data_IF_661267925074
#
_entry.id   IF_661267925074
#
_cell.length_a   1.000
_cell.length_b   1.000
_cell.length_c   1.000
_cell.angle_alpha   90.00
_cell.angle_beta   90.00
_cell.angle_gamma   90.00
#
_symmetry.space_group_name_H-M   'P 1'
#
loop_
_entity.id
_entity.type
_entity.pdbx_description
1 polymer ?
#
# COMPACT_ATOMS: atom_id res chain seq x y z
N UNK A 1 4.91 19.39 -17.28
CA UNK A 1 3.99 17.96 -16.46
C UNK A 1 3.86 17.25 -17.45
N UNK A 2 4.42 15.71 -17.23
CA UNK A 2 4.32 14.94 -18.57
C UNK A 2 3.24 13.84 -18.18
N UNK A 3 2.79 14.60 -19.28
CA UNK A 3 1.11 13.84 -19.72
C UNK A 3 1.64 11.73 -19.99
N UNK A 4 1.34 10.96 -18.94
CA UNK A 4 1.36 9.78 -19.72
C UNK A 4 0.66 9.54 -20.72
N UNK A 5 1.32 8.67 -21.59
CA UNK A 5 0.56 8.43 -22.71
C UNK A 5 0.13 7.38 -22.66
N UNK A 6 -1.86 7.66 -22.98
CA UNK A 6 -2.63 6.68 -22.29
C UNK A 6 -2.38 5.47 -22.95
N UNK A 7 -1.26 4.80 -23.68
CA UNK A 7 -1.18 3.59 -24.35
C UNK A 7 -0.19 3.25 -23.64
N UNK A 8 0.78 3.62 -22.89
CA UNK A 8 1.98 3.03 -21.97
C UNK A 8 1.64 2.03 -21.05
N UNK A 9 2.06 0.73 -21.06
CA UNK A 9 2.04 -0.15 -20.70
C UNK A 9 2.23 -0.24 -18.92
N UNK A 10 1.29 -0.84 -18.24
CA UNK A 10 0.79 -0.41 -16.94
C UNK A 10 1.40 -2.28 -16.41
N UNK A 11 1.83 -2.07 -15.88
CA UNK A 11 2.70 -3.56 -15.23
C UNK A 11 2.94 -3.56 -13.53
N UNK A 12 2.25 -4.58 -12.81
CA UNK A 12 3.05 -4.93 -11.67
C UNK A 12 3.72 -6.38 -11.48
N UNK A 13 5.20 -6.23 -11.35
CA UNK A 13 5.94 -7.11 -10.81
C UNK A 13 6.91 -6.92 -9.20
N UNK A 14 7.33 -7.80 -9.08
CA UNK A 14 8.07 -7.64 -8.24
C UNK A 14 9.41 -6.83 -8.22
N UNK A 15 9.72 -6.24 -7.17
CA UNK A 15 10.57 -4.98 -7.15
C UNK A 15 12.19 -6.02 -7.32
N UNK A 16 13.36 -4.66 -8.05
CA UNK A 16 14.53 -5.24 -8.42
C UNK A 16 15.34 -4.04 -8.14
N UNK A 17 16.52 -4.72 -7.44
CA UNK A 17 17.22 -3.22 -6.93
C UNK A 17 17.59 -2.27 -7.38
N UNK A 18 17.35 -1.97 -8.43
CA UNK A 18 17.60 -0.67 -9.26
C UNK A 18 16.37 0.29 -9.28
N UNK A 19 15.26 0.24 -8.68
CA UNK A 19 13.87 0.37 -8.26
C UNK A 19 13.92 0.93 -7.08
N UNK A 20 14.45 0.88 -6.06
CA UNK A 20 14.86 0.68 -4.59
C UNK A 20 14.97 2.53 -4.57
N UNK A 21 15.54 3.25 -5.46
CA UNK A 21 15.68 4.78 -5.46
C UNK A 21 14.01 5.54 -5.61
N UNK A 22 13.16 5.04 -6.58
CA UNK A 22 12.33 5.36 -7.08
C UNK A 22 11.31 5.18 -5.83
N UNK A 23 11.42 3.97 -5.21
CA UNK A 23 10.55 3.49 -4.06
C UNK A 23 10.14 3.99 -2.85
N UNK A 24 11.53 4.30 -2.36
CA UNK A 24 12.14 5.04 -1.76
C UNK A 24 11.30 6.82 -1.58
N UNK A 25 11.48 7.25 -2.55
CA UNK A 25 10.81 8.71 -2.93
C UNK A 25 9.35 7.99 -2.55
N UNK A 26 8.85 7.75 -3.63
CA UNK A 26 7.15 7.09 -3.54
C UNK A 26 6.84 6.68 -1.72
N UNK A 27 7.49 5.94 -0.97
CA UNK A 27 7.27 5.61 -0.05
C UNK A 27 7.55 7.18 1.15
N UNK A 28 8.35 7.56 0.98
CA UNK A 28 8.72 8.63 1.79
C UNK A 28 7.33 10.20 1.55
N UNK A 29 6.99 10.14 0.57
CA UNK A 29 6.17 11.51 -0.35
C UNK A 29 4.79 10.58 0.56
N UNK A 30 4.40 9.51 1.06
CA UNK A 30 3.56 9.27 2.04
C UNK A 30 3.81 9.32 3.34
N UNK A 31 4.68 9.29 4.01
CA UNK A 31 4.86 9.60 4.96
C UNK A 31 5.57 10.89 5.43
N UNK A 32 5.75 11.73 4.74
CA UNK A 32 5.74 13.23 5.23
C UNK A 32 4.75 13.76 5.04
N UNK A 33 3.36 13.00 4.03
CA UNK A 33 2.05 13.83 3.80
C UNK A 33 1.48 13.43 5.39
N UNK A 34 1.73 12.91 5.94
CA UNK A 34 1.13 12.82 7.19
C UNK A 34 -0.04 12.45 7.69
N UNK A 35 -0.83 11.95 6.35
CA UNK A 35 -2.46 11.01 6.50
C UNK A 35 -2.89 10.14 6.49
N UNK A 36 -1.74 9.05 5.87
CA UNK A 36 -1.82 7.49 5.70
C UNK A 36 -1.34 6.58 6.15
N UNK A 37 -0.09 6.88 6.52
CA UNK A 37 1.44 5.89 7.09
C UNK A 37 1.16 5.78 8.10
N UNK A 38 1.38 5.08 9.26
CA UNK A 38 1.68 5.20 11.19
C UNK A 38 2.94 5.60 10.91
N UNK A 39 4.05 5.37 9.96
CA UNK A 39 5.02 5.95 9.77
C UNK A 39 5.26 7.18 10.09
N UNK A 40 6.32 7.89 10.95
CA UNK A 40 6.61 9.52 11.43
C UNK A 40 8.12 9.50 10.51
N UNK A 41 8.75 8.59 10.24
CA UNK A 41 10.14 8.87 9.84
C UNK A 41 10.13 8.25 8.59
N UNK A 42 10.84 9.55 7.10
CA UNK A 42 10.95 8.70 5.95
C UNK A 42 12.40 7.83 6.05
N UNK A 43 12.29 6.77 5.20
CA UNK A 43 13.62 5.83 5.47
C UNK A 43 14.60 6.47 4.07
N UNK A 44 16.22 6.19 5.05
CA UNK A 44 16.93 6.44 4.16
C UNK A 44 17.05 5.56 2.82
N UNK A 45 17.94 5.24 2.06
CA UNK A 45 18.20 4.05 0.91
C UNK A 45 18.41 3.27 1.28
N UNK A 46 19.66 3.02 2.55
CA UNK A 46 19.41 1.88 2.93
C UNK A 46 18.73 0.88 3.67
N UNK A 47 18.05 1.98 4.84
CA UNK A 47 16.94 1.61 5.12
C UNK A 47 15.73 1.15 4.47
N UNK A 48 15.49 1.46 3.64
CA UNK A 48 14.21 0.97 2.02
C UNK A 48 14.73 -0.46 1.66
N UNK A 49 16.13 -1.03 1.57
CA UNK A 49 16.35 -1.66 1.31
C UNK A 49 16.45 -3.18 1.93
N UNK A 50 17.01 -2.81 3.23
CA UNK A 50 16.35 -3.52 4.73
C UNK A 50 14.98 -3.86 4.73
N UNK A 51 13.92 -3.02 4.65
CA UNK A 51 12.60 -3.02 4.84
C UNK A 51 11.78 -3.74 3.92
N UNK A 52 12.24 -3.01 2.66
CA UNK A 52 11.74 -3.87 1.09
C UNK A 52 12.19 -5.38 1.23
N UNK A 53 13.20 -5.97 1.77
CA UNK A 53 13.29 -7.19 1.51
C UNK A 53 13.40 -8.24 2.49
N UNK A 54 12.35 -7.35 3.51
CA UNK A 54 12.04 -8.46 4.63
C UNK A 54 10.77 -8.44 4.64
N UNK A 55 9.83 -8.11 3.51
CA UNK A 55 8.46 -8.32 3.41
C UNK A 55 8.28 -9.69 3.13
N UNK A 56 6.88 -10.55 3.19
CA UNK A 56 6.74 -11.82 2.54
C UNK A 56 6.83 -11.45 1.29
N UNK A 57 6.33 -10.18 0.57
CA UNK A 57 6.43 -9.95 -1.00
C UNK A 57 6.13 -8.17 -0.73
N UNK A 58 6.85 -7.75 -2.17
CA UNK A 58 7.20 -6.49 -2.24
C UNK A 58 6.98 -6.18 -3.74
N UNK A 59 6.32 -5.57 -4.59
CA UNK A 59 6.01 -5.35 -5.84
C UNK A 59 6.12 -4.04 -6.20
N UNK A 60 6.03 -3.64 -7.60
CA UNK A 60 5.91 -2.26 -7.83
C UNK A 60 4.80 -2.30 -9.16
N UNK A 61 4.59 -1.06 -9.42
CA UNK A 61 3.54 -0.70 -10.25
C UNK A 61 4.50 -0.17 -11.52
N UNK A 62 4.97 -0.70 -12.73
CA UNK A 62 5.80 0.99 -13.87
C UNK A 62 4.45 1.07 -14.80
N UNK A 63 4.88 2.15 -15.33
CA UNK A 63 4.20 2.63 -16.30
C UNK A 63 5.26 3.20 -17.14
N UNK A 64 5.16 2.32 -19.01
CA UNK A 64 6.04 2.81 -19.72
C UNK A 64 7.44 2.60 -19.05
N UNK A 65 7.72 1.78 -18.39
CA UNK A 65 9.54 1.98 -17.68
C UNK A 65 9.41 2.33 -16.20
N UNK A 66 8.91 3.48 -16.00
CA UNK A 66 8.80 3.99 -14.56
C UNK A 66 7.96 3.79 -13.40
N UNK A 67 8.76 3.82 -12.58
CA UNK A 67 8.24 3.04 -11.12
C UNK A 67 6.82 4.62 -10.57
N UNK A 68 5.67 3.60 -10.54
CA UNK A 68 4.43 5.00 -10.54
C UNK A 68 4.10 4.83 -8.58
N UNK A 69 4.19 3.37 -8.44
CA UNK A 69 3.76 2.86 -7.25
C UNK A 69 4.12 1.74 -6.95
N UNK A 70 4.12 1.55 -5.36
CA UNK A 70 4.42 -0.11 -4.67
C UNK A 70 3.64 -0.52 -3.84
N UNK A 71 3.37 -1.90 -3.39
CA UNK A 71 3.18 -1.99 -2.31
C UNK A 71 4.01 -3.02 -1.42
N UNK A 72 3.70 -3.46 0.12
CA UNK A 72 4.53 -4.64 0.93
C UNK A 72 3.45 -5.19 1.29
N UNK A 73 3.97 -6.53 1.31
CA UNK A 73 2.88 -7.90 2.15
C UNK A 73 3.34 -8.44 3.14
N UNK A 74 2.97 -8.61 3.80
CA UNK A 74 3.37 -8.92 5.10
C UNK A 74 2.37 -9.60 6.01
N UNK A 75 2.63 -10.94 7.13
CA UNK A 75 1.58 -11.18 7.98
C UNK A 75 1.00 -10.29 8.64
N UNK A 76 -0.16 -10.01 9.22
CA UNK A 76 -0.51 -8.74 9.94
C UNK A 76 -0.62 -9.46 11.33
N UNK A 77 -0.22 -10.45 11.94
CA UNK A 77 -0.12 -11.28 13.38
C UNK A 77 0.88 -12.42 13.30
N UNK A 78 0.88 -12.79 14.18
CA UNK A 78 2.41 -14.01 14.52
C UNK A 78 1.22 -15.54 14.93
N UNK A 79 2.28 -16.45 14.86
CA UNK A 79 1.87 -18.13 15.32
C UNK A 79 0.24 -18.08 14.54
N UNK A 80 -0.45 -18.59 15.61
CA UNK A 80 -1.51 -19.08 15.22
C UNK A 80 -2.84 -18.09 14.34
N UNK A 81 -2.47 -16.59 14.36
CA UNK A 81 -3.44 -15.36 12.98
C UNK A 81 -1.70 -14.72 12.38
N UNK A 82 -1.00 -15.75 12.24
CA UNK A 82 0.07 -15.55 10.97
C UNK A 82 -0.51 -16.03 9.43
N UNK A 83 -1.68 -16.38 9.48
CA UNK A 83 -2.79 -16.34 7.69
C UNK A 83 -3.25 -15.52 7.28
N UNK A 84 -3.09 -14.09 8.35
CA UNK A 84 -4.04 -13.23 7.57
C UNK A 84 -2.85 -11.89 7.46
N UNK A 85 -3.36 -11.41 6.37
CA UNK A 85 -1.61 -10.83 5.96
C UNK A 85 -2.15 -9.26 6.11
N UNK A 86 -0.93 -8.27 6.17
CA UNK A 86 -1.12 -6.73 5.85
C UNK A 86 -0.72 -6.41 5.12
N UNK A 87 -1.02 -5.30 3.99
CA UNK A 87 -0.31 -4.51 3.12
C UNK A 87 -0.50 -2.94 3.20
N UNK A 88 0.22 -2.63 3.03
CA UNK A 88 0.53 -0.80 2.60
C UNK A 88 0.79 -0.51 1.14
N UNK A 89 -0.01 0.05 0.73
CA UNK A 89 0.03 0.92 -0.79
C UNK A 89 0.75 2.12 -1.03
N UNK A 90 1.56 2.64 -1.73
CA UNK A 90 2.06 4.50 -2.13
C UNK A 90 1.75 4.23 -3.38
N UNK A 91 1.38 5.15 -4.04
CA UNK A 91 1.08 5.72 -5.11
C UNK A 91 1.89 6.99 -5.17
N UNK A 92 2.86 7.31 -6.25
CA UNK A 92 3.33 8.56 -6.74
C UNK A 92 2.29 9.79 -6.65
N UNK A 93 2.21 11.07 -6.32
CA UNK A 93 1.05 11.88 -6.08
C UNK A 93 0.72 12.34 -7.45
N UNK A 94 1.87 12.62 -8.45
CA UNK A 94 1.73 12.45 -9.72
C UNK A 94 0.51 11.80 -10.71
N UNK A 95 1.48 10.67 -9.98
CA UNK A 95 0.06 9.21 -10.96
C UNK A 95 -0.98 8.81 -10.17
N UNK A 96 -1.49 10.05 -9.08
CA UNK A 96 -3.31 9.65 -8.63
C UNK A 96 -4.28 9.48 -9.79
N UNK A 97 -5.30 8.74 -9.56
CA UNK A 97 -6.55 8.87 -10.58
C UNK A 97 -6.33 7.89 -11.48
N UNK A 98 -4.53 7.75 -12.14
CA UNK A 98 -4.60 6.67 -13.05
C UNK A 98 -4.86 4.93 -12.96
N UNK A 99 -5.56 5.03 -11.82
CA UNK A 99 -5.97 3.31 -11.72
C UNK A 99 -4.47 2.41 -10.86
N UNK A 100 -3.49 3.40 -11.04
CA UNK A 100 -2.65 2.36 -10.28
C UNK A 100 -2.74 2.13 -8.77
N UNK A 101 -3.59 2.31 -7.59
CA UNK A 101 -3.53 1.94 -6.79
C UNK A 101 -4.67 0.44 -6.41
N UNK A 102 -5.21 0.70 -7.78
CA UNK A 102 -6.68 -0.73 -7.73
C UNK A 102 -5.42 -1.84 -8.84
N UNK A 103 -4.94 -1.72 -10.02
CA UNK A 103 -3.89 -2.27 -10.23
C UNK A 103 -2.62 -3.14 -8.94
N UNK A 104 -1.91 -2.40 -8.32
CA UNK A 104 -1.36 -3.02 -7.10
C UNK A 104 -2.49 -3.56 -5.69
N UNK A 105 -3.62 -2.74 -5.36
CA UNK A 105 -4.53 -3.65 -4.70
C UNK A 105 -5.08 -4.97 -5.24
N UNK A 106 -5.67 -5.74 -6.32
CA UNK A 106 -5.53 -6.34 -7.29
C UNK A 106 -4.33 -7.57 -7.21
N UNK A 107 -3.54 -7.42 -7.91
CA UNK A 107 -2.12 -8.04 -7.59
C UNK A 107 -1.40 -8.25 -5.83
N UNK A 108 -1.63 -7.96 -5.45
CA UNK A 108 -1.85 -7.60 -3.81
C UNK A 108 -2.34 -8.80 -3.31
N UNK A 109 -3.73 -9.12 -4.03
CA UNK A 109 -4.42 -10.40 -3.50
C UNK A 109 -4.29 -11.46 -3.89
N UNK A 110 -4.10 -11.48 -5.22
CA UNK A 110 -3.39 -12.83 -5.88
C UNK A 110 -2.00 -12.96 -5.33
N UNK A 111 -1.57 -12.15 -4.77
CA UNK A 111 -0.55 -12.81 -3.86
C UNK A 111 -0.42 -13.10 -2.79
N UNK A 112 -1.04 -12.43 -1.84
CA UNK A 112 -1.40 -13.09 -1.11
C UNK A 112 -2.20 -14.83 -0.87
N UNK A 113 -2.57 -15.09 -1.62
CA UNK A 113 -3.16 -15.94 -1.87
C UNK A 113 -1.81 -16.81 -2.27
N UNK A 114 -1.10 -16.76 -3.29
CA UNK A 114 0.06 -17.36 -4.09
C UNK A 114 1.20 -17.26 -2.32
N UNK A 115 1.27 -16.67 -1.41
CA UNK A 115 2.60 -16.89 -0.41
C UNK A 115 1.27 -17.40 0.91
N UNK A 116 0.30 -18.14 0.57
CA UNK A 116 -0.89 -19.00 1.39
C UNK A 116 -1.44 -18.27 2.45
N UNK A 117 -1.63 -16.68 2.62
CA UNK A 117 -2.30 -16.31 3.07
C UNK A 117 -3.92 -16.62 2.51
N UNK A 118 -4.90 -16.58 3.77
CA UNK A 118 -6.06 -16.97 3.74
C UNK A 118 -6.77 -15.65 3.66
N UNK A 119 -6.91 -14.77 4.01
CA UNK A 119 -7.21 -12.96 3.97
C UNK A 119 -6.01 -11.94 4.38
N UNK A 120 -6.60 -11.05 3.09
CA UNK A 120 -6.36 -9.87 3.64
C UNK A 120 -6.40 -8.50 4.24
N UNK A 121 -5.90 -8.28 5.90
CA UNK A 121 -6.26 -6.96 6.56
C UNK A 121 -5.68 -5.70 6.67
N UNK A 122 -6.53 -4.42 6.45
CA UNK A 122 -6.12 -3.45 6.54
C UNK A 122 -6.24 -2.70 7.90
N UNK A 123 -5.32 -2.36 9.08
CA UNK A 123 -5.35 -1.88 10.37
C UNK A 123 -5.19 -0.48 10.28
N UNK A 124 -5.60 0.48 9.35
CA UNK A 124 -4.93 1.60 9.46
C UNK A 124 -5.74 2.30 8.32
N UNK A 125 -6.95 2.59 8.10
CA UNK A 125 -7.39 3.08 6.96
C UNK A 125 -8.01 4.47 7.49
N UNK A 126 -6.84 5.90 7.07
CA UNK A 126 -7.76 6.75 8.46
C UNK A 126 -9.15 7.11 6.87
N UNK A 127 -10.18 7.69 8.47
CA UNK A 127 -11.19 8.22 7.60
C UNK A 127 -11.48 9.57 6.70
N UNK A 128 -10.33 10.19 6.46
CA UNK A 128 -10.18 11.14 5.22
C UNK A 128 -10.00 10.52 4.14
N UNK A 129 -8.91 9.73 4.39
CA UNK A 129 -8.88 9.11 2.96
C UNK A 129 -9.95 8.41 2.16
N UNK A 130 -11.01 9.05 1.56
CA UNK A 130 -12.02 8.92 0.61
C UNK A 130 -11.53 7.77 0.07
N UNK A 131 -10.52 8.12 -1.12
CA UNK A 131 -9.99 7.67 -1.96
C UNK A 131 -9.74 6.32 -1.85
N UNK A 132 -8.90 6.35 -0.80
CA UNK A 132 -8.79 4.25 -0.77
C UNK A 132 -9.90 3.71 -0.13
N UNK A 133 -10.81 4.20 0.70
CA UNK A 133 -11.85 3.67 1.21
C UNK A 133 -13.05 3.47 -0.52
N UNK A 134 -13.63 4.24 -1.04
CA UNK A 134 -13.96 3.72 -2.30
C UNK A 134 -13.57 2.95 -3.42
N UNK A 135 -11.81 2.74 -2.94
CA UNK A 135 -11.32 1.86 -3.63
C UNK A 135 -11.40 0.72 -3.16
N UNK A 136 -11.11 0.22 -1.98
CA UNK A 136 -11.31 -1.23 -1.29
C UNK A 136 -12.74 -1.65 -1.43
N UNK A 137 -13.67 -0.36 -0.88
CA UNK A 137 -14.79 -1.55 -1.08
C UNK A 137 -15.61 -1.80 -2.07
N UNK A 138 -15.09 -0.96 -3.32
CA UNK A 138 -15.21 -1.26 -4.61
C UNK A 138 -14.79 -2.65 -5.27
N UNK A 139 -13.82 -3.06 -4.52
CA UNK A 139 -12.55 -4.57 -4.65
C UNK A 139 -13.60 -5.37 -3.97
N UNK A 140 -14.33 -5.22 -3.08
CA UNK A 140 -14.95 -5.80 -2.26
C UNK A 140 -14.62 -6.54 -1.00
N UNK A 141 -13.96 -5.12 -0.63
CA UNK A 141 -13.43 -5.28 1.19
C UNK A 141 -14.52 -4.83 1.88
N UNK A 142 -14.67 -5.37 3.19
CA UNK A 142 -15.69 -5.14 4.16
C UNK A 142 -15.07 -4.23 5.23
N UNK A 143 -15.49 -3.08 5.33
CA UNK A 143 -15.24 -2.62 6.57
C UNK A 143 -15.54 -3.44 8.07
N UNK A 144 -14.40 -4.04 8.65
CA UNK A 144 -15.26 -5.02 9.78
C UNK A 144 -15.29 -4.06 11.31
N UNK A 145 -14.51 -2.59 11.17
CA UNK A 145 -13.83 -1.92 12.43
C UNK A 145 -13.48 -0.82 12.46
N UNK A 146 -14.02 0.09 13.15
CA UNK A 146 -13.35 1.02 13.65
C UNK A 146 -13.08 1.35 14.92
N UNK A 147 -11.72 2.50 14.92
CA UNK A 147 -10.99 2.63 16.16
C UNK A 147 -11.17 4.44 16.59
N UNK A 148 -11.92 4.46 17.14
CA UNK A 148 -12.17 6.26 17.41
C UNK A 148 -10.68 6.74 17.67
N UNK A 149 -10.48 7.90 16.76
CA UNK A 149 -9.32 8.33 17.25
C UNK A 149 -7.80 7.96 16.64
N UNK A 150 -8.66 6.84 16.16
CA UNK A 150 -7.02 5.96 16.03
C UNK A 150 -5.56 6.40 15.44
N UNK A 151 -5.77 7.26 14.72
CA UNK A 151 -5.03 8.17 14.09
C UNK A 151 -4.30 9.25 14.09
N UNK A 152 -3.52 9.67 14.50
CA UNK A 152 -2.97 10.87 14.80
C UNK A 152 -1.42 11.47 13.23
N UNK A 153 -2.86 12.25 12.39
CA UNK A 153 -2.50 13.07 11.86
C UNK A 153 -0.96 13.99 12.20
N UNK A 154 -0.45 14.58 10.82
CA UNK A 154 0.79 15.21 11.14
C UNK A 154 0.04 17.10 11.59
N UNK A 155 -0.92 16.91 11.62
CA UNK A 155 -1.18 18.75 12.05
C UNK A 155 -1.80 18.41 13.38
N UNK A 156 -1.56 16.71 14.70
CA UNK A 156 -2.04 16.64 15.66
C UNK A 156 -3.64 16.72 15.61
N UNK A 157 -3.66 15.89 14.42
CA UNK A 157 -5.88 15.77 14.54
C UNK A 157 -6.13 14.61 14.45
N UNK A 158 -6.55 13.84 15.45
CA UNK A 158 -7.06 12.28 15.85
C UNK A 158 -8.23 11.84 15.17
N UNK A 159 -7.91 11.51 14.08
CA UNK A 159 -9.09 10.85 13.00
C UNK A 159 -9.71 9.42 13.63
N UNK A 160 -10.38 8.93 12.91
CA UNK A 160 -11.07 7.81 12.85
C UNK A 160 -10.33 6.82 12.17
N UNK A 161 -10.07 5.51 12.16
CA UNK A 161 -9.25 4.34 11.43
C UNK A 161 -10.40 3.43 11.34
N UNK A 162 -10.11 2.78 9.68
CA UNK A 162 -10.78 1.70 9.73
C UNK A 162 -9.85 0.49 9.60
N UNK A 163 -10.87 -0.56 9.73
CA UNK A 163 -10.19 -1.79 9.34
C UNK A 163 -11.25 -2.57 8.77
N UNK A 164 -10.78 -3.00 7.30
CA UNK A 164 -10.55 -3.70 6.19
C UNK A 164 -10.30 -4.84 5.78
N UNK A 165 -11.18 -6.02 5.25
CA UNK A 165 -10.60 -7.11 5.34
C UNK A 165 -11.13 -8.09 4.38
N UNK A 166 -10.48 -8.85 3.60
CA UNK A 166 -11.17 -9.65 2.18
C UNK A 166 -10.53 -11.10 2.39
N UNK A 167 -11.05 -12.01 2.37
CA UNK A 167 -11.16 -13.39 1.88
C UNK A 167 -9.95 -13.17 1.11
N UNK A 168 -8.94 -14.24 0.50
CA UNK A 168 -8.31 -14.80 -0.52
C UNK A 168 -8.22 -15.49 -1.25
N UNK A 169 -9.40 -16.53 -0.75
CA UNK A 169 -9.87 -18.04 -1.35
C UNK A 169 -11.44 -17.09 -1.53
#
# INVERSE_FOLDING_TARGET
>A
MSTLDPLALKVTRPYQEDDLPAMAEIWNEIVEAGNAFPQTEPLTLEEARIFFAEQSHTAVAAVGGCIRGLYILHPNNIGRCGHVANASFAVAGASRGEGIGRLLVEDCLRQAAACGFRGLQFNAVVASNERARALYESLGFARIGMIPGGFCNKDDVYEDMYIYYHPTE
#
